data_IF_635960537337
#
_entry.id   IF_635960537337
#
_cell.length_a   1.000
_cell.length_b   1.000
_cell.length_c   1.000
_cell.angle_alpha   90.00
_cell.angle_beta   90.00
_cell.angle_gamma   90.00
#
_symmetry.space_group_name_H-M   'P 1'
#
loop_
_entity.id
_entity.type
_entity.pdbx_description
1 polymer ?
#
# COMPACT_ATOMS: atom_id res chain seq x y z
N UNK A 1 2.10 22.91 19.09
CA UNK A 1 1.79 22.24 17.98
C UNK A 1 -0.34 22.61 18.39
N UNK A 2 -0.77 23.16 17.87
CA UNK A 2 -2.47 22.84 17.43
C UNK A 2 -2.40 21.59 16.51
N UNK A 3 -3.14 20.41 17.43
CA UNK A 3 -3.62 19.20 16.96
C UNK A 3 -4.87 19.18 16.83
N UNK A 4 -4.97 19.16 14.88
CA UNK A 4 -6.45 19.19 13.77
C UNK A 4 -6.24 20.05 13.00
N UNK A 5 -4.97 20.37 12.22
CA UNK A 5 -5.28 20.84 11.41
C UNK A 5 -4.08 21.04 10.34
N UNK A 6 -4.02 20.44 9.10
CA UNK A 6 -2.74 20.40 8.05
C UNK A 6 -2.07 21.38 8.24
N UNK A 7 -0.89 21.59 8.44
CA UNK A 7 0.11 22.26 7.81
C UNK A 7 -0.37 23.39 6.55
N UNK A 8 0.75 24.45 7.03
CA UNK A 8 0.18 25.41 5.68
C UNK A 8 0.74 24.90 4.29
N UNK A 9 1.95 24.23 4.84
CA UNK A 9 2.99 23.84 3.56
C UNK A 9 2.36 22.42 3.19
N UNK A 10 1.44 21.62 4.06
CA UNK A 10 0.06 20.29 3.28
C UNK A 10 -0.41 21.22 2.45
N UNK A 11 -1.46 21.93 3.02
CA UNK A 11 -2.60 22.44 2.53
C UNK A 11 -1.57 23.80 0.58
N UNK A 12 -0.83 24.11 1.00
CA UNK A 12 0.19 24.80 -0.34
C UNK A 12 0.56 23.92 -1.03
N UNK A 13 0.93 22.49 -1.08
CA UNK A 13 1.20 21.19 -1.92
C UNK A 13 0.31 20.71 -2.39
N UNK A 14 -1.05 20.73 -1.38
CA UNK A 14 -2.33 19.71 -2.18
C UNK A 14 -3.07 20.53 -3.06
N UNK A 15 -2.81 21.91 -3.17
CA UNK A 15 -3.66 22.76 -4.23
C UNK A 15 -2.51 23.05 -5.43
N UNK A 16 -1.29 22.46 -5.39
CA UNK A 16 -0.91 22.40 -6.67
C UNK A 16 -1.09 20.76 -7.68
N UNK A 17 -2.09 19.96 -6.52
CA UNK A 17 -2.00 18.70 -7.10
C UNK A 17 -3.26 18.79 -8.29
N UNK A 18 -2.92 17.78 -9.17
CA UNK A 18 -3.96 17.90 -10.22
C UNK A 18 -5.19 17.02 -9.87
N UNK A 19 -6.39 18.38 -10.27
CA UNK A 19 -7.72 17.88 -9.98
C UNK A 19 -8.06 16.72 -10.83
N UNK A 20 -9.30 16.06 -9.97
CA UNK A 20 -10.17 15.32 -11.07
C UNK A 20 -9.30 13.81 -11.62
N UNK A 21 -8.54 13.65 -10.46
CA UNK A 21 -7.72 12.43 -10.52
C UNK A 21 -8.62 11.39 -10.74
N UNK A 22 -9.54 11.18 -9.98
CA UNK A 22 -10.53 10.22 -9.48
C UNK A 22 -11.71 10.77 -10.10
N UNK A 23 -12.58 10.51 -11.34
CA UNK A 23 -13.47 11.14 -11.83
C UNK A 23 -14.48 9.79 -11.71
N UNK A 24 -16.21 9.76 -11.43
CA UNK A 24 -17.01 8.83 -11.35
C UNK A 24 -17.20 9.00 -12.80
N UNK A 25 -17.16 7.55 -13.40
CA UNK A 25 -17.07 6.83 -14.86
C UNK A 25 -15.67 7.20 -15.46
N UNK A 26 -14.72 7.68 -14.86
CA UNK A 26 -13.65 7.33 -15.49
C UNK A 26 -13.42 5.80 -15.60
N UNK A 27 -13.25 5.60 -16.83
CA UNK A 27 -12.56 4.02 -17.35
C UNK A 27 -10.70 3.90 -16.88
N UNK A 28 -10.78 2.37 -16.59
CA UNK A 28 -9.56 2.28 -16.21
C UNK A 28 -8.47 2.98 -17.17
N UNK A 29 -8.34 2.22 -18.77
CA UNK A 29 -7.20 3.49 -19.26
C UNK A 29 -7.61 4.79 -19.13
N UNK A 30 -8.34 5.47 -18.43
CA UNK A 30 -8.75 7.03 -17.88
C UNK A 30 -7.65 7.47 -16.61
N UNK A 31 -7.71 6.25 -16.00
CA UNK A 31 -7.33 6.73 -14.65
C UNK A 31 -5.63 5.72 -14.99
N UNK A 32 -5.33 4.83 -15.79
CA UNK A 32 -3.86 4.77 -16.43
C UNK A 32 -3.30 6.17 -16.42
N UNK A 33 -4.15 6.74 -17.87
CA UNK A 33 -3.37 8.05 -18.54
C UNK A 33 -3.02 9.35 -17.12
N UNK A 34 -4.31 9.23 -16.28
CA UNK A 34 -4.15 10.47 -15.50
C UNK A 34 -3.46 10.26 -14.44
N UNK A 35 -2.65 8.82 -14.07
CA UNK A 35 -1.88 9.01 -13.12
C UNK A 35 -0.38 8.67 -13.31
N UNK A 36 -0.12 8.35 -14.86
CA UNK A 36 1.04 8.40 -15.05
C UNK A 36 1.39 9.92 -14.86
N UNK A 37 0.90 10.99 -15.04
CA UNK A 37 2.10 12.39 -14.71
C UNK A 37 2.41 12.72 -12.90
N UNK A 38 1.52 11.67 -12.38
CA UNK A 38 1.98 11.92 -11.12
C UNK A 38 2.72 10.91 -10.27
N UNK A 39 3.43 9.78 -11.04
CA UNK A 39 4.43 8.78 -10.87
C UNK A 39 5.56 8.90 -11.63
N UNK A 40 6.29 8.25 -11.14
CA UNK A 40 7.64 7.42 -12.42
C UNK A 40 8.87 9.02 -12.11
N UNK A 41 8.71 9.64 -10.94
CA UNK A 41 9.38 10.66 -10.42
C UNK A 41 10.85 9.83 -10.35
N UNK A 42 12.12 10.58 -10.32
CA UNK A 42 13.36 10.05 -9.75
C UNK A 42 13.00 10.32 -8.52
N UNK A 43 13.80 8.79 -7.94
CA UNK A 43 14.22 7.97 -6.87
C UNK A 43 15.26 8.64 -5.98
N UNK A 44 16.00 9.38 -6.84
CA UNK A 44 17.11 10.55 -5.94
C UNK A 44 18.54 9.64 -6.33
N UNK A 45 19.68 10.29 -6.61
CA UNK A 45 21.31 10.39 -6.52
C UNK A 45 21.24 9.38 -5.47
N UNK A 46 21.07 9.19 -5.01
CA UNK A 46 21.49 7.60 -3.67
C UNK A 46 21.15 6.62 -3.40
N UNK A 47 20.19 6.26 -4.30
CA UNK A 47 19.74 4.85 -4.76
C UNK A 47 19.62 4.42 -5.78
N UNK A 48 19.74 2.95 -5.55
CA UNK A 48 19.78 2.07 -6.60
C UNK A 48 18.64 1.28 -7.75
N UNK A 49 18.33 1.30 -8.28
CA UNK A 49 16.64 0.70 -8.57
C UNK A 49 17.59 -0.53 -10.12
N UNK A 50 17.12 -1.39 -9.60
CA UNK A 50 17.69 -2.74 -10.77
C UNK A 50 16.06 -3.83 -10.91
N UNK A 51 15.84 -3.85 -12.16
CA UNK A 51 14.63 -4.71 -12.20
C UNK A 51 15.40 -6.36 -11.78
N UNK A 52 14.42 -7.09 -11.25
CA UNK A 52 14.60 -8.16 -11.23
C UNK A 52 13.61 -9.04 -10.88
N UNK A 53 13.34 -10.71 -10.96
CA UNK A 53 12.15 -11.53 -10.63
C UNK A 53 12.64 -12.26 -9.31
N UNK A 54 10.48 -12.64 -8.94
CA UNK A 54 10.98 -12.67 -7.42
C UNK A 54 9.78 -13.85 -7.83
N UNK A 55 9.56 -15.65 -7.62
CA UNK A 55 9.18 -16.08 -7.61
C UNK A 55 8.28 -16.27 -8.89
N UNK A 56 8.85 -15.85 -10.05
CA UNK A 56 8.22 -15.59 -11.70
C UNK A 56 7.46 -14.41 -11.48
N UNK A 57 7.66 -13.58 -10.57
CA UNK A 57 7.05 -12.01 -10.91
C UNK A 57 7.91 -10.83 -10.50
N UNK A 58 7.76 -10.19 -11.80
CA UNK A 58 9.17 -9.26 -12.44
C UNK A 58 9.15 -8.14 -11.30
N UNK A 59 9.70 -7.18 -10.95
CA UNK A 59 9.60 -5.97 -9.96
C UNK A 59 10.86 -5.39 -10.19
N UNK A 60 11.26 -4.22 -9.57
CA UNK A 60 12.17 -3.84 -9.14
C UNK A 60 12.69 -3.67 -7.34
N UNK A 61 14.45 -3.65 -7.62
CA UNK A 61 15.01 -3.42 -6.48
C UNK A 61 15.52 -2.29 -6.02
N UNK A 62 15.38 -1.55 -4.81
CA UNK A 62 15.47 -0.62 -4.74
C UNK A 62 16.04 -0.69 -3.54
N UNK A 63 17.63 0.17 -3.46
CA UNK A 63 18.62 -0.08 -2.65
C UNK A 63 19.48 1.16 -1.91
N UNK A 64 19.83 1.23 -1.18
CA UNK A 64 20.77 2.61 -0.85
C UNK A 64 21.85 1.87 -1.16
N UNK A 65 22.58 3.38 -2.64
CA UNK A 65 24.15 3.33 -3.19
C UNK A 65 25.03 2.97 -2.31
N UNK A 66 25.20 3.55 -0.81
CA UNK A 66 26.09 3.40 0.01
C UNK A 66 26.43 2.29 0.81
N UNK A 67 24.83 1.56 0.84
CA UNK A 67 24.46 0.19 1.61
C UNK A 67 24.67 -0.94 0.65
N UNK A 68 25.00 -1.57 -0.34
CA UNK A 68 24.45 -2.14 -1.27
C UNK A 68 24.24 -3.93 -0.44
N UNK A 69 23.43 -4.15 -0.85
CA UNK A 69 22.52 -5.74 -0.05
C UNK A 69 23.48 -6.53 -0.80
N UNK A 70 23.45 -7.25 0.92
CA UNK A 70 23.89 -9.11 1.15
C UNK A 70 22.98 -10.11 0.82
N UNK A 71 23.66 -11.27 0.43
CA UNK A 71 22.44 -12.23 0.34
C UNK A 71 21.87 -12.96 1.55
N UNK A 72 20.40 -12.50 2.19
CA UNK A 72 19.79 -12.96 3.41
C UNK A 72 19.72 -11.88 4.06
N UNK A 73 20.15 -10.69 3.69
CA UNK A 73 19.69 -9.04 4.31
C UNK A 73 18.10 -8.61 4.54
N UNK A 74 17.71 -8.37 5.44
CA UNK A 74 16.09 -7.89 5.81
C UNK A 74 15.83 -7.09 4.57
N UNK A 75 14.47 -7.12 4.24
CA UNK A 75 14.11 -6.46 2.85
C UNK A 75 12.68 -6.61 3.05
N UNK A 76 11.82 -4.91 2.41
CA UNK A 76 10.81 -4.66 2.04
C UNK A 76 10.43 -5.63 1.04
N UNK A 77 9.10 -6.25 1.09
CA UNK A 77 8.11 -6.19 0.10
C UNK A 77 7.29 -5.41 -0.63
N UNK A 78 7.26 -4.21 -1.39
CA UNK A 78 6.65 -3.44 -1.47
C UNK A 78 5.70 -3.34 -2.71
N UNK A 79 3.97 -3.23 -2.05
CA UNK A 79 3.09 -3.24 -3.02
C UNK A 79 2.46 -2.20 -3.06
N UNK A 80 2.85 -1.76 -4.61
CA UNK A 80 2.05 -0.25 -5.45
C UNK A 80 0.76 0.10 -5.60
N UNK A 81 0.51 0.91 -5.16
CA UNK A 81 -0.95 1.91 -5.65
C UNK A 81 -1.34 1.62 -6.69
N UNK A 82 -2.18 2.75 -7.51
CA UNK A 82 -3.14 2.84 -8.27
C UNK A 82 -4.11 1.80 -8.94
N UNK A 83 -5.28 1.83 -7.75
CA UNK A 83 -5.99 1.57 -7.85
C UNK A 83 -6.92 0.35 -8.55
N UNK A 84 -6.11 -0.97 -8.32
CA UNK A 84 -6.18 -2.01 -9.15
C UNK A 84 -5.76 -1.89 -10.33
N UNK A 85 -5.53 -1.14 -10.98
CA UNK A 85 -5.72 -1.35 -12.52
C UNK A 85 -4.66 -0.27 -13.46
N UNK A 86 -4.11 0.43 -12.47
CA UNK A 86 -2.33 1.54 -13.21
C UNK A 86 -0.96 1.09 -11.81
N UNK A 87 -0.13 2.07 -12.74
CA UNK A 87 0.78 1.88 -12.14
C UNK A 87 1.92 0.77 -12.41
N UNK A 88 3.02 0.51 -11.99
CA UNK A 88 4.45 -0.40 -12.34
C UNK A 88 5.21 -0.46 -11.36
N UNK A 89 5.92 -1.21 -10.98
CA UNK A 89 6.88 -1.27 -10.54
C UNK A 89 8.05 0.18 -10.76
N UNK A 90 8.80 0.16 -11.86
CA UNK A 90 9.52 1.47 -12.37
C UNK A 90 8.58 2.60 -12.18
N UNK A 91 7.92 2.96 -12.02
CA UNK A 91 7.03 4.25 -11.74
C UNK A 91 7.03 4.50 -10.20
N UNK A 92 6.88 3.41 -9.26
CA UNK A 92 6.97 3.21 -7.90
C UNK A 92 8.34 3.79 -6.76
N UNK A 93 9.45 3.68 -8.06
CA UNK A 93 10.74 3.64 -7.74
C UNK A 93 11.10 5.17 -6.14
N UNK A 94 10.80 5.73 -6.88
CA UNK A 94 10.42 7.17 -6.10
C UNK A 94 9.92 7.28 -4.35
N UNK A 95 8.76 6.23 -4.69
CA UNK A 95 7.83 6.36 -3.19
C UNK A 95 8.74 5.28 -2.46
N UNK A 96 9.25 4.13 -3.04
CA UNK A 96 9.78 3.19 -1.89
C UNK A 96 10.99 3.57 -1.90
N UNK A 97 11.99 4.29 -2.16
CA UNK A 97 13.30 5.04 -2.34
C UNK A 97 12.93 5.65 -0.68
N UNK A 98 11.88 6.39 -0.12
CA UNK A 98 11.47 7.44 0.87
C UNK A 98 11.94 5.83 2.31
N UNK A 99 11.25 4.80 1.68
CA UNK A 99 11.17 3.65 3.22
C UNK A 99 12.51 3.41 3.05
N UNK A 100 13.15 3.15 2.16
CA UNK A 100 14.97 2.22 1.95
C UNK A 100 15.11 3.63 2.59
N UNK A 101 15.49 4.80 2.38
CA UNK A 101 16.04 5.91 3.11
C UNK A 101 15.74 5.87 4.71
N UNK A 102 14.77 5.83 5.27
CA UNK A 102 13.90 6.08 6.48
C UNK A 102 14.91 4.47 7.56
N UNK A 103 13.91 3.69 6.53
CA UNK A 103 14.61 1.65 7.65
C UNK A 103 15.98 1.52 6.82
N UNK A 104 16.92 2.10 6.30
CA UNK A 104 18.13 1.42 5.52
C UNK A 104 17.67 0.07 5.02
N UNK A 105 16.84 -0.89 5.04
CA UNK A 105 16.22 -1.99 4.42
C UNK A 105 16.44 -1.76 3.30
N UNK A 106 16.48 -2.49 2.15
CA UNK A 106 16.16 -2.47 0.73
C UNK A 106 14.99 -3.02 0.66
N UNK A 107 14.16 -2.06 -0.74
CA UNK A 107 12.70 -2.88 -0.87
C UNK A 107 12.66 -3.15 -2.56
N UNK A 108 11.99 -4.49 -2.63
CA UNK A 108 11.65 -5.21 -3.78
C UNK A 108 10.27 -4.84 -4.37
N UNK A 109 9.69 -4.33 -5.04
CA UNK A 109 8.45 -4.04 -5.67
C UNK A 109 8.02 -4.66 -6.66
N UNK A 110 7.01 -5.22 -6.17
CA UNK A 110 6.48 -6.38 -6.70
C UNK A 110 5.64 -5.86 -8.07
N UNK A 111 5.72 -6.10 -9.36
CA UNK A 111 4.53 -5.98 -10.79
C UNK A 111 4.21 -6.29 -10.56
N UNK A 112 2.67 -6.42 -9.96
CA UNK A 112 1.47 -8.01 -9.98
C UNK A 112 0.96 -7.04 -11.62
N UNK A 113 -0.06 -8.36 -11.61
CA UNK A 113 -0.70 -8.38 -13.09
C UNK A 113 -1.91 -7.42 -12.50
N UNK A 114 -1.98 -6.44 -13.84
CA UNK A 114 -3.48 -4.98 -13.19
C UNK A 114 -4.78 -5.71 -13.98
N UNK A 115 -5.67 -5.41 -12.97
CA UNK A 115 -7.01 -5.70 -13.78
C UNK A 115 -7.26 -4.65 -14.68
N UNK A 116 -8.71 -4.53 -15.92
CA UNK A 116 -9.28 -5.57 -15.85
C UNK A 116 -8.73 -6.71 -16.74
N UNK A 117 -7.50 -6.74 -17.02
CA UNK A 117 -6.54 -7.76 -18.19
C UNK A 117 -6.87 -9.23 -16.91
N UNK A 118 -6.37 -9.02 -15.97
CA UNK A 118 -5.69 -10.18 -14.97
C UNK A 118 -6.69 -9.38 -13.59
N UNK A 119 -7.87 -10.19 -13.57
CA UNK A 119 -8.73 -10.15 -12.84
C UNK A 119 -8.58 -10.57 -11.13
N UNK A 120 -9.10 -10.44 -10.20
CA UNK A 120 -8.90 -12.04 -9.02
C UNK A 120 -8.49 -12.95 -8.96
N UNK A 121 -8.00 -13.58 -8.43
CA UNK A 121 -7.53 -13.52 -8.22
C UNK A 121 -5.68 -13.08 -8.38
N UNK A 122 -5.28 -12.68 -9.53
CA UNK A 122 -3.89 -12.78 -10.11
C UNK A 122 -2.73 -11.89 -9.22
N UNK A 123 -3.31 -10.81 -9.21
CA UNK A 123 -2.58 -9.73 -8.30
C UNK A 123 -2.24 -10.15 -7.26
N UNK A 124 -2.82 -10.67 -6.45
CA UNK A 124 -2.78 -11.21 -4.92
C UNK A 124 -1.79 -12.52 -4.97
N UNK A 125 -2.05 -13.08 -5.77
CA UNK A 125 -0.95 -14.99 -6.42
C UNK A 125 0.30 -14.16 -6.74
N UNK A 126 0.66 -12.73 -7.45
CA UNK A 126 1.97 -12.60 -7.55
C UNK A 126 2.49 -11.87 -6.68
N UNK A 127 1.41 -11.64 -5.82
CA UNK A 127 2.20 -10.96 -4.07
C UNK A 127 2.39 -11.84 -3.36
N UNK A 128 1.65 -12.86 -3.53
CA UNK A 128 2.49 -13.97 -2.84
C UNK A 128 3.37 -14.89 -2.75
N UNK A 129 3.34 -14.69 -4.68
CA UNK A 129 4.50 -15.85 -5.51
C UNK A 129 6.04 -15.18 -5.18
N UNK A 130 6.02 -13.53 -5.12
CA UNK A 130 7.16 -12.70 -5.05
C UNK A 130 7.94 -12.83 -3.89
N UNK A 131 6.46 -13.12 -2.43
CA UNK A 131 7.39 -13.57 -0.99
C UNK A 131 8.00 -14.83 -0.69
N UNK A 132 7.24 -15.82 -1.91
CA UNK A 132 7.65 -17.01 -2.25
C UNK A 132 9.25 -17.03 -2.60
N UNK A 133 9.86 -16.11 -3.94
CA UNK A 133 10.79 -16.09 -4.64
C UNK A 133 11.87 -15.43 -3.09
N UNK A 134 11.00 -14.50 -2.40
CA UNK A 134 12.56 -13.47 -1.59
C UNK A 134 12.74 -14.90 -0.25
N UNK A 135 11.61 -15.40 0.36
CA UNK A 135 12.26 -16.62 0.98
C UNK A 135 13.19 -18.08 0.04
N UNK A 136 12.82 -18.16 -1.09
CA UNK A 136 14.31 -19.30 -2.08
C UNK A 136 15.07 -18.61 -1.97
N UNK A 137 15.10 -17.34 -2.15
CA UNK A 137 16.73 -15.91 -2.38
C UNK A 137 17.44 -16.55 -1.07
N UNK A 138 16.86 -16.85 0.32
CA UNK A 138 17.58 -17.30 1.61
C UNK A 138 17.67 -15.67 2.57
N UNK A 139 15.85 -15.27 2.24
CA UNK A 139 15.83 -14.29 3.26
C UNK A 139 14.73 -14.74 4.60
N UNK A 140 14.94 -14.88 5.54
CA UNK A 140 13.92 -15.72 6.55
C UNK A 140 12.84 -14.95 6.92
N UNK A 141 11.68 -15.09 7.19
CA UNK A 141 10.78 -14.46 7.17
C UNK A 141 10.75 -13.27 7.97
N UNK A 142 11.09 -13.96 8.87
CA UNK A 142 11.23 -12.68 10.01
C UNK A 142 12.07 -11.52 9.60
N UNK A 143 12.77 -11.51 8.61
CA UNK A 143 13.62 -10.54 8.22
C UNK A 143 12.91 -9.42 7.34
N UNK A 144 11.69 -10.38 7.01
CA UNK A 144 10.18 -9.19 5.53
C UNK A 144 9.92 -8.53 6.09
N UNK A 145 9.36 -7.34 5.56
CA UNK A 145 8.55 -6.54 6.20
C UNK A 145 7.43 -6.25 4.85
N UNK A 146 6.39 -6.31 4.52
CA UNK A 146 5.69 -6.19 3.68
C UNK A 146 5.02 -4.60 4.12
N UNK A 147 4.97 -3.80 3.08
CA UNK A 147 4.40 -2.39 2.91
C UNK A 147 3.94 -2.06 1.64
N UNK A 148 2.30 -1.66 1.98
CA UNK A 148 1.83 -1.59 0.76
C UNK A 148 1.02 0.06 0.84
N UNK A 149 1.08 0.80 -0.67
CA UNK A 149 0.10 1.83 -0.66
C UNK A 149 -1.19 1.60 -1.60
N UNK A 150 -2.32 2.29 -0.90
CA UNK A 150 -3.89 2.42 -1.65
C UNK A 150 -4.28 1.04 -1.68
N UNK A 151 -4.59 0.72 -3.06
CA UNK A 151 -4.66 -1.09 -3.38
C UNK A 151 -3.61 -1.80 -2.60
N UNK A 152 -2.94 -1.39 -2.63
CA UNK A 152 -1.30 -2.07 -2.68
C UNK A 152 -1.45 -2.17 -0.99
N UNK A 153 -1.55 -1.68 -0.21
CA UNK A 153 -1.89 -1.45 1.36
C UNK A 153 -3.35 -2.41 1.63
N UNK A 154 -4.25 -2.45 0.72
CA UNK A 154 -5.17 -3.85 0.88
C UNK A 154 -4.23 -5.17 0.38
N UNK A 155 -3.24 -5.54 -0.47
CA UNK A 155 -2.78 -6.58 -1.18
C UNK A 155 -1.82 -7.10 0.55
N UNK A 156 -0.86 -5.82 1.37
CA UNK A 156 -0.73 -6.45 2.33
C UNK A 156 -1.44 -7.00 3.43
N UNK A 157 -2.27 -6.87 3.68
CA UNK A 157 -3.38 -7.59 4.37
C UNK A 157 -4.24 -8.69 4.08
N UNK A 158 -4.30 -8.48 2.31
CA UNK A 158 -4.83 -9.96 1.76
C UNK A 158 -3.97 -10.74 1.61
N UNK A 159 -2.56 -10.67 1.24
CA UNK A 159 -1.86 -11.79 1.23
C UNK A 159 -1.18 -12.31 2.52
N UNK A 160 -0.72 -11.48 3.91
CA UNK A 160 -0.94 -12.06 5.22
C UNK A 160 -1.82 -13.02 5.60
N UNK A 161 -3.61 -12.48 4.86
CA UNK A 161 -4.43 -13.91 5.35
C UNK A 161 -4.08 -15.02 4.56
N UNK A 162 -4.27 -14.86 3.52
CA UNK A 162 -3.60 -15.72 2.22
C UNK A 162 -2.68 -16.49 2.64
N UNK A 163 -1.23 -16.22 2.42
CA UNK A 163 -0.35 -16.75 3.50
C UNK A 163 -0.54 -17.76 4.65
N UNK A 164 -1.29 -17.23 5.57
CA UNK A 164 -1.60 -18.01 6.46
C UNK A 164 -3.04 -19.19 6.45
N UNK A 165 -3.89 -19.07 5.23
CA UNK A 165 -4.69 -19.91 5.02
C UNK A 165 -4.12 -21.02 4.05
N UNK A 166 -2.57 -20.92 3.39
CA UNK A 166 -2.01 -21.81 3.15
C UNK A 166 -0.73 -22.38 4.25
N UNK A 167 -1.37 -22.44 5.26
CA UNK A 167 0.27 -22.55 5.79
C UNK A 167 1.51 -22.07 5.75
N UNK A 168 1.95 -21.24 5.24
CA UNK A 168 2.64 -20.91 4.59
C UNK A 168 3.61 -19.66 5.80
N UNK A 169 5.01 -19.63 5.28
CA UNK A 169 5.65 -18.79 6.35
C UNK A 169 5.38 -17.36 6.50
N UNK A 170 4.89 -16.75 7.42
CA UNK A 170 4.52 -15.05 7.54
C UNK A 170 5.66 -14.56 7.68
N UNK A 171 5.35 -12.97 7.05
CA UNK A 171 6.44 -12.01 7.51
C UNK A 171 6.74 -11.50 8.51
N UNK A 172 7.60 -10.81 8.99
CA UNK A 172 7.96 -10.28 10.09
C UNK A 172 6.59 -9.13 10.71
N UNK A 173 6.12 -8.63 9.90
CA UNK A 173 5.28 -7.36 10.17
C UNK A 173 4.58 -7.09 8.81
N UNK A 174 3.18 -6.22 8.39
CA UNK A 174 2.61 -5.20 7.47
C UNK A 174 2.43 -4.06 8.12
N UNK A 175 2.42 -3.75 6.75
CA UNK A 175 2.11 -1.84 6.70
C UNK A 175 1.30 -1.51 5.36
N UNK A 176 0.24 -1.48 6.26
CA UNK A 176 -1.14 -0.88 5.05
C UNK A 176 -1.10 0.68 5.11
N UNK A 177 -0.71 1.48 4.25
CA UNK A 177 -0.92 3.08 3.84
C UNK A 177 -2.07 3.04 3.13
N UNK A 178 -3.20 4.17 3.66
CA UNK A 178 -4.57 4.07 3.15
C UNK A 178 -4.85 3.13 2.12
N UNK A 179 -4.96 1.73 2.79
CA UNK A 179 -5.20 0.49 2.48
C UNK A 179 -6.60 0.44 2.23
N UNK A 180 -6.94 -0.10 0.75
CA UNK A 180 -7.93 -0.78 0.32
C UNK A 180 -8.61 -2.17 1.04
N UNK A 181 -9.57 -1.83 1.83
CA UNK A 181 -9.66 -3.29 2.54
C UNK A 181 -10.93 -3.80 2.82
N UNK A 182 -12.42 -2.87 2.13
CA UNK A 182 -13.46 -3.40 1.86
C UNK A 182 -13.89 -3.08 0.67
N UNK A 183 -14.11 -4.35 -0.33
CA UNK A 183 -14.82 -4.04 -1.69
C UNK A 183 -16.28 -3.56 -1.72
N UNK A 184 -16.65 -3.13 -1.04
CA UNK A 184 -18.39 -3.14 -1.05
C UNK A 184 -17.81 -1.19 -0.51
N UNK A 185 -16.76 -0.86 -0.27
CA UNK A 185 -16.53 0.54 -0.09
C UNK A 185 -17.90 0.92 0.91
N UNK A 186 -17.83 0.68 2.17
CA UNK A 186 -19.25 0.69 3.01
C UNK A 186 -19.11 1.30 4.59
N UNK A 187 -17.20 1.72 4.07
CA UNK A 187 -16.99 2.96 5.36
C UNK A 187 -18.19 3.76 5.23
N UNK A 188 -18.28 4.61 6.63
CA UNK A 188 -18.66 6.06 6.73
C UNK A 188 -17.97 7.09 5.93
N UNK A 189 -16.61 7.22 6.23
CA UNK A 189 -15.57 7.99 5.34
C UNK A 189 -15.79 8.01 3.74
N UNK A 190 -16.31 7.00 3.43
CA UNK A 190 -16.68 6.93 1.81
C UNK A 190 -18.10 7.57 1.66
N UNK A 191 -18.60 8.06 2.58
CA UNK A 191 -20.03 8.30 2.10
C UNK A 191 -20.50 9.74 2.20
N UNK A 192 -19.12 10.42 2.25
CA UNK A 192 -18.47 11.92 2.05
C UNK A 192 -18.47 12.67 0.92
N UNK A 193 -19.30 14.16 0.63
CA UNK A 193 -19.08 14.54 -0.54
C UNK A 193 -17.97 14.15 -1.70
N UNK A 194 -17.93 14.04 -2.75
CA UNK A 194 -17.10 14.00 -4.03
C UNK A 194 -16.10 14.81 -3.88
N UNK A 195 -15.02 15.08 -3.76
CA UNK A 195 -14.30 16.23 -4.09
C UNK A 195 -13.37 16.65 -2.59
N UNK A 196 -14.24 15.92 -1.70
CA UNK A 196 -13.51 16.09 0.17
C UNK A 196 -11.96 15.88 -0.21
N UNK A 197 -11.98 14.08 -0.68
CA UNK A 197 -10.75 13.76 -1.31
C UNK A 197 -10.67 13.94 -2.55
N UNK A 198 -9.45 14.64 -2.77
CA UNK A 198 -8.94 14.72 -4.16
C UNK A 198 -8.57 13.39 -4.92
N UNK A 199 -7.91 12.77 -4.11
CA UNK A 199 -7.58 11.54 -4.88
C UNK A 199 -8.29 10.17 -5.03
N UNK A 200 -9.75 10.16 -4.54
CA UNK A 200 -10.49 8.50 -4.61
C UNK A 200 -11.60 9.18 -3.86
N UNK A 201 -12.82 8.20 -4.44
CA UNK A 201 -14.45 8.81 -4.02
C UNK A 201 -14.76 7.53 -4.17
N UNK A 202 -15.62 6.83 -3.41
CA UNK A 202 -16.63 6.02 -3.30
C UNK A 202 -16.96 5.51 -4.99
N UNK A 203 -17.66 6.06 -5.26
CA UNK A 203 -18.05 5.83 -6.77
C UNK A 203 -16.92 5.05 -7.31
N UNK A 204 -15.89 6.01 -7.47
CA UNK A 204 -14.95 5.69 -8.58
C UNK A 204 -14.75 4.10 -8.32
N UNK A 205 -14.47 4.10 -6.71
CA UNK A 205 -13.70 3.15 -6.31
C UNK A 205 -14.57 1.97 -6.44
N UNK A 206 -15.44 2.40 -6.82
CA UNK A 206 -16.70 0.56 -6.90
C UNK A 206 -16.21 0.57 -8.52
N UNK A 207 -16.15 0.98 -9.41
CA UNK A 207 -16.10 0.99 -10.69
C UNK A 207 -14.29 0.15 -10.23
N UNK A 208 -13.60 0.37 -9.82
CA UNK A 208 -12.09 -0.05 -9.68
C UNK A 208 -12.28 -1.28 -9.36
N UNK A 209 -13.04 -1.61 -8.02
CA UNK A 209 -13.45 -2.52 -7.43
C UNK A 209 -14.19 -4.14 -8.66
N UNK A 210 -14.98 -3.12 -9.38
CA UNK A 210 -15.66 -4.10 -10.49
C UNK A 210 -15.00 -4.64 -11.38
N UNK A 211 -13.98 -3.95 -12.08
CA UNK A 211 -13.06 -4.29 -12.52
C UNK A 211 -12.06 -5.52 -12.23
N UNK A 212 -11.32 -5.55 -10.80
CA UNK A 212 -10.65 -6.37 -10.36
C UNK A 212 -11.08 -7.58 -10.37
N UNK A 213 -12.85 -7.87 -9.48
CA UNK A 213 -13.25 -8.55 -9.10
C UNK A 213 -14.15 -9.18 -10.42
N UNK A 214 -14.48 -8.59 -10.86
CA UNK A 214 -15.38 -8.98 -12.73
C UNK A 214 -16.75 -9.07 -12.74
N UNK A 215 -17.67 -9.31 -13.14
CA UNK A 215 -18.69 -9.78 -13.24
C UNK A 215 -19.22 -11.09 -12.52
N UNK A 216 -20.19 -11.01 -11.24
CA UNK A 216 -20.18 -11.64 -10.07
C UNK A 216 -19.32 -12.24 -9.55
N UNK A 217 -18.08 -11.57 -9.32
CA UNK A 217 -17.23 -11.51 -8.20
C UNK A 217 -17.35 -10.98 -6.72
N UNK A 218 -17.49 -11.68 -5.48
CA UNK A 218 -17.69 -11.67 -4.63
C UNK A 218 -17.33 -10.68 -3.48
N UNK A 219 -17.61 -9.19 -3.86
CA UNK A 219 -17.11 -8.39 -2.86
C UNK A 219 -16.79 -8.69 -1.28
N UNK A 220 -17.20 -9.67 -1.22
CA UNK A 220 -17.37 -10.06 0.25
C UNK A 220 -15.79 -11.25 0.82
N UNK A 221 -15.36 -11.12 0.04
CA UNK A 221 -14.02 -12.60 -0.46
C UNK A 221 -12.95 -12.08 0.39
N UNK A 222 -12.66 -13.06 1.62
CA UNK A 222 -11.86 -12.58 2.45
C UNK A 222 -10.33 -11.98 1.96
N UNK A 223 -10.21 -13.01 1.07
CA UNK A 223 -8.87 -12.32 -0.41
C UNK A 223 -8.79 -11.52 -1.19
N UNK A 224 -10.13 -10.51 -1.11
CA UNK A 224 -9.93 -9.48 -2.07
C UNK A 224 -10.64 -8.27 -1.20
N UNK A 225 -11.43 -8.66 0.28
CA UNK A 225 -11.85 -7.72 0.90
C UNK A 225 -11.36 -7.96 2.58
N UNK A 226 -10.19 -7.87 2.84
CA UNK A 226 -9.89 -8.73 4.09
C UNK A 226 -10.63 -8.17 5.23
N UNK A 227 -11.69 -6.58 5.74
CA UNK A 227 -12.13 -6.90 6.39
C UNK A 227 -13.05 -7.75 6.68
N UNK A 228 -13.30 -8.32 5.94
CA UNK A 228 -14.39 -9.43 6.52
C UNK A 228 -13.22 -11.18 6.48
N UNK A 229 -12.06 -10.90 6.41
CA UNK A 229 -11.56 -12.24 7.05
C UNK A 229 -11.48 -12.71 8.34
N UNK A 230 -11.27 -13.70 8.63
CA UNK A 230 -10.76 -14.06 10.40
C UNK A 230 -8.67 -13.52 9.95
N UNK A 231 -8.67 -12.95 11.08
CA UNK A 231 -7.51 -11.97 11.17
C UNK A 231 -6.53 -12.97 12.13
N UNK A 232 -7.05 -13.97 13.35
CA UNK A 232 -5.85 -14.65 14.04
C UNK A 232 -4.73 -15.12 13.30
N UNK A 233 -3.60 -15.22 14.23
CA UNK A 233 -2.67 -15.51 13.56
C UNK A 233 -1.46 -14.75 12.82
N UNK A 234 -2.18 -13.68 12.32
CA UNK A 234 -1.92 -12.63 11.42
C UNK A 234 -0.32 -11.67 12.26
N UNK A 235 0.82 -11.34 11.75
CA UNK A 235 1.82 -10.60 12.27
C UNK A 235 1.59 -9.39 12.68
N UNK A 236 1.99 -8.48 13.68
CA UNK A 236 2.14 -7.24 14.12
C UNK A 236 1.74 -6.25 12.60
N UNK A 237 0.57 -5.25 12.76
CA UNK A 237 -0.09 -4.32 12.11
C UNK A 237 0.65 -3.07 12.18
N UNK A 238 0.55 -2.36 11.62
CA UNK A 238 0.52 -0.62 11.18
C UNK A 238 -0.51 -0.71 9.84
N UNK A 239 -1.42 0.33 10.66
CA UNK A 239 -2.62 0.97 9.52
C UNK A 239 -2.33 1.98 9.79
N UNK A 240 -1.94 3.26 8.40
CA UNK A 240 -1.86 4.99 8.28
C UNK A 240 -2.96 5.39 6.99
N UNK A 241 -3.93 5.76 7.97
CA UNK A 241 -4.97 6.55 7.28
C UNK A 241 -4.46 8.28 7.32
N UNK A 242 -5.08 8.82 6.65
CA UNK A 242 -6.04 10.47 6.51
C UNK A 242 -6.74 10.54 7.24
N UNK A 243 -7.11 11.55 8.22
CA UNK A 243 -8.65 12.27 8.80
C UNK A 243 -9.60 11.87 7.51
N UNK A 244 -8.72 12.66 6.51
CA UNK A 244 -9.98 13.24 5.37
C UNK A 244 -9.93 12.05 4.28
N UNK A 245 -9.59 11.22 4.07
CA UNK A 245 -9.47 9.70 3.21
C UNK A 245 -10.35 9.32 2.92
N UNK A 246 -10.72 8.51 2.14
CA UNK A 246 -12.22 8.04 1.40
C UNK A 246 -12.32 6.75 2.15
N UNK A 247 -10.98 6.00 2.51
CA UNK A 247 -10.62 4.28 2.75
C UNK A 247 -10.62 4.75 4.43
N UNK A 248 -10.27 5.75 5.04
CA UNK A 248 -10.50 5.74 6.25
C UNK A 248 -10.62 4.82 7.87
N UNK A 249 -12.54 4.19 7.10
CA UNK A 249 -13.26 3.88 8.16
C UNK A 249 -12.69 2.67 7.86
N UNK A 250 -12.20 1.74 6.40
CA UNK A 250 -11.80 0.58 6.43
C UNK A 250 -10.42 0.08 7.32
N UNK A 251 -9.59 1.70 7.72
CA UNK A 251 -8.81 1.01 8.71
C UNK A 251 -8.94 1.34 10.14
N UNK A 252 -9.98 1.80 10.22
CA UNK A 252 -10.60 1.70 11.63
C UNK A 252 -11.16 0.47 11.86
N UNK A 253 -12.04 0.00 11.05
CA UNK A 253 -12.80 -1.12 11.44
C UNK A 253 -12.02 -2.37 10.83
N UNK A 254 -10.71 -2.52 10.17
CA UNK A 254 -9.80 -3.47 10.35
C UNK A 254 -9.19 -3.78 11.60
N UNK A 255 -8.34 -2.99 12.34
CA UNK A 255 -8.40 -2.36 13.57
C UNK A 255 -8.65 -2.98 14.36
N UNK A 256 -10.36 -2.49 14.52
CA UNK A 256 -10.85 -2.96 15.96
C UNK A 256 -11.20 -4.19 15.38
N UNK A 257 -11.19 -5.13 14.47
CA UNK A 257 -11.70 -6.54 14.22
C UNK A 257 -10.13 -7.22 14.55
N UNK A 258 -9.11 -6.87 14.18
CA UNK A 258 -7.66 -7.13 14.23
C UNK A 258 -7.22 -6.96 15.89
N UNK A 259 -7.60 -6.59 16.56
CA UNK A 259 -7.34 -6.49 17.99
C UNK A 259 -8.41 -7.29 18.86
N UNK A 260 -9.57 -7.31 18.65
CA UNK A 260 -10.73 -8.47 18.65
C UNK A 260 -9.95 -9.74 18.38
N UNK A 261 -9.07 -10.48 17.58
CA UNK A 261 -8.81 -11.66 16.66
C UNK A 261 -7.44 -11.81 17.52
N UNK A 262 -6.79 -10.96 18.42
CA UNK A 262 -5.72 -11.17 18.96
C UNK A 262 -4.11 -10.89 18.47
N UNK A 263 -4.63 -9.78 17.46
CA UNK A 263 -3.28 -9.37 16.33
C UNK A 263 -2.83 -7.90 17.05
N UNK A 264 -1.84 -7.97 17.17
CA UNK A 264 -1.27 -6.59 17.34
C UNK A 264 -1.34 -5.84 16.14
N UNK A 265 -1.93 -4.62 16.51
CA UNK A 265 -2.50 -3.30 15.80
C UNK A 265 -1.96 -2.06 16.30
N UNK A 266 -1.40 -1.52 15.26
CA UNK A 266 -0.94 0.23 15.66
C UNK A 266 -2.17 0.82 14.27
N UNK A 267 -3.13 1.86 15.16
CA UNK A 267 -4.25 2.86 14.30
C UNK A 267 -3.39 4.29 13.92
N UNK A 268 -2.92 4.59 13.07
CA UNK A 268 -2.94 6.07 13.24
C UNK A 268 -3.51 6.98 12.16
N UNK A 269 -4.23 8.03 12.76
CA UNK A 269 -5.23 8.93 11.83
C UNK A 269 -4.57 10.32 11.83
N UNK A 270 -4.25 10.29 10.64
CA UNK A 270 -3.01 11.80 10.52
C UNK A 270 -4.30 12.92 10.07
N UNK A 271 -4.30 13.48 10.74
CA UNK A 271 -5.34 14.77 10.94
C UNK A 271 -5.26 15.65 9.44
N UNK A 272 -6.43 16.17 8.95
CA UNK A 272 -6.03 16.74 8.00
C UNK A 272 -5.65 16.21 6.96
N UNK A 273 -4.98 15.07 6.84
CA UNK A 273 -4.51 14.49 5.78
C UNK A 273 -5.72 13.76 4.90
N UNK A 274 -5.21 13.42 3.52
CA UNK A 274 -6.27 12.64 2.35
C UNK A 274 -5.57 11.31 2.24
N UNK A 275 -6.24 10.68 1.29
CA UNK A 275 -5.78 9.87 0.53
C UNK A 275 -4.13 9.69 0.28
N UNK A 276 -3.34 8.43 0.33
CA UNK A 276 -2.04 8.94 -0.24
C UNK A 276 -1.03 10.14 -0.16
N UNK A 277 -1.65 10.87 1.32
CA UNK A 277 -0.32 11.34 1.85
C UNK A 277 0.63 11.38 1.70
N UNK A 278 1.43 10.55 2.50
CA UNK A 278 2.64 10.09 2.23
C UNK A 278 3.28 10.24 0.89
N UNK A 279 2.45 10.47 -0.15
CA UNK A 279 2.98 10.85 -1.36
C UNK A 279 3.60 12.26 -1.67
N UNK A 280 3.72 12.92 -0.51
CA UNK A 280 3.82 14.17 -0.63
C UNK A 280 5.42 14.28 0.19
N UNK A 281 5.67 13.35 0.87
CA UNK A 281 7.41 13.42 0.74
C UNK A 281 8.35 14.01 0.74
N UNK A 282 8.70 14.99 1.85
CA UNK A 282 9.80 16.12 1.21
C UNK A 282 8.84 17.09 0.79
N UNK A 283 7.86 17.78 0.58
CA UNK A 283 7.44 18.73 0.49
C UNK A 283 6.85 19.19 1.52
N UNK A 284 6.56 18.52 2.37
CA UNK A 284 5.85 19.21 4.05
C UNK A 284 5.92 18.21 4.76
N UNK A 285 6.16 18.25 6.15
CA UNK A 285 6.64 17.63 7.57
C UNK A 285 5.70 16.29 7.50
N UNK A 286 4.62 16.39 7.76
CA UNK A 286 3.25 15.33 7.76
C UNK A 286 3.93 13.68 7.23
N UNK A 287 3.90 13.79 5.86
CA UNK A 287 4.62 12.95 5.54
C UNK A 287 5.56 11.95 5.22
N UNK A 288 6.91 12.71 5.72
CA UNK A 288 8.06 12.58 6.17
C UNK A 288 8.08 12.02 7.50
N UNK A 289 7.36 12.68 8.43
CA UNK A 289 6.65 11.72 10.07
C UNK A 289 6.28 10.38 9.56
N UNK A 290 4.94 10.33 9.00
CA UNK A 290 4.77 9.01 8.55
C UNK A 290 5.26 7.97 8.39
N UNK A 291 6.16 8.26 7.14
CA UNK A 291 7.25 7.24 6.74
C UNK A 291 8.34 7.12 7.44
N UNK A 292 8.47 7.90 9.06
CA UNK A 292 9.67 7.85 10.13
C UNK A 292 9.00 6.81 10.46
N UNK A 293 7.61 6.90 11.16
CA UNK A 293 6.77 5.77 12.00
C UNK A 293 6.78 4.75 11.56
N UNK A 294 6.85 4.55 10.27
CA UNK A 294 6.43 3.10 9.37
C UNK A 294 8.14 2.35 9.84
N UNK A 295 9.16 3.16 9.39
CA UNK A 295 10.72 2.80 9.85
C UNK A 295 10.63 2.15 11.04
N UNK A 296 10.02 2.82 11.92
CA UNK A 296 10.45 2.66 13.83
C UNK A 296 9.48 1.33 13.96
N UNK A 297 8.34 1.25 13.12
CA UNK A 297 7.81 0.04 13.29
C UNK A 297 8.18 -1.04 12.63
N UNK A 298 9.07 -1.17 11.43
CA UNK A 298 9.41 -2.19 11.05
C UNK A 298 11.03 -2.41 11.94
N UNK A 299 11.74 -1.39 12.00
CA UNK A 299 12.57 -1.77 12.81
C UNK A 299 12.45 -2.07 14.32
N UNK A 300 11.43 -2.60 15.11
CA UNK A 300 10.77 -3.20 16.20
C UNK A 300 10.53 -4.55 16.11
N UNK A 301 10.50 -4.70 14.52
CA UNK A 301 9.47 -6.15 13.93
C UNK A 301 10.68 -7.10 13.25
N UNK A 302 11.43 -6.72 12.58
CA UNK A 302 12.13 -6.98 11.90
C UNK A 302 13.70 -7.27 11.90
N UNK A 303 14.44 -8.31 12.52
CA UNK A 303 15.58 -8.82 13.42
C UNK A 303 16.47 -8.89 12.14
#
# INVERSE_FOLDING_TARGET
>A
MKLGAASAEFTAALARFPKGLASPGDTHEDVRRKFAPAHGHDPGPDVVCEAAELGGVRGVWVSRKDAPPRPGDAAILFFHGGALVSCTAPEYTFYAAWFVRETGLRAFIVDYRLAPEHRFPAALDDCVAAQRGLLASGVAPERIAFVGDSCGGGFVVASLVKLRDLGAPLPACGVALCGWLDAEVSGDSAQRPVGEDPFVNAEWMRARWRDYLGAGGDPRHPHASPIHADLRGLPPLLLQTGQLDTVRDDAVRLAARAGRDGVAVTLEIWSGMIHGFQGLYGTCPEPAWAVKHVAQFVARHVR
#
